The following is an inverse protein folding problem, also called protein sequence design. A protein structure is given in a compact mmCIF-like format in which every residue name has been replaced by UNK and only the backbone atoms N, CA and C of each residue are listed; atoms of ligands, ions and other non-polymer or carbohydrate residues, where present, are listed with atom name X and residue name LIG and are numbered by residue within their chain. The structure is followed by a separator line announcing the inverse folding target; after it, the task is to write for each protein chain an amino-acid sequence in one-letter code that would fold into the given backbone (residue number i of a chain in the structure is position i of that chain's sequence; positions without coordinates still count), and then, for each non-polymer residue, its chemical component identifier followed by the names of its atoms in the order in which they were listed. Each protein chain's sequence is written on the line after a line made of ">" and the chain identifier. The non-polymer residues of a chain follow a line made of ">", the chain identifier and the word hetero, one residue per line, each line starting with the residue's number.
data_IF_632768741329
#
_entry.id   IF_632768741329
#
_cell.length_a   1.000
_cell.length_b   1.000
_cell.length_c   1.000
_cell.angle_alpha   90.00
_cell.angle_beta   90.00
_cell.angle_gamma   90.00
#
_symmetry.space_group_name_H-M   'P 1'
#
loop_
_entity.id
_entity.type
_entity.pdbx_description
1 polymer ?
#
# COMPACT_ATOMS: atom_id res chain seq x y z
N UNK A 1 -3.92 20.01 25.88
CA UNK A 1 -3.00 18.62 25.09
C UNK A 1 -3.87 17.21 25.15
N UNK A 2 -4.38 17.43 24.47
CA UNK A 2 -5.27 16.53 23.61
C UNK A 2 -4.91 14.87 23.51
N UNK A 3 -4.87 13.33 24.25
CA UNK A 3 -3.95 12.44 24.01
C UNK A 3 -4.69 12.00 22.54
N UNK A 4 -3.21 11.95 22.03
CA UNK A 4 -3.29 11.14 20.54
C UNK A 4 -4.05 10.19 20.40
N UNK A 5 -5.16 10.63 19.52
CA UNK A 5 -6.19 9.40 19.34
C UNK A 5 -5.50 8.42 18.18
N UNK A 6 -5.03 7.15 18.26
CA UNK A 6 -4.55 6.10 17.75
C UNK A 6 -5.36 6.04 16.28
N UNK A 7 -4.85 7.01 15.45
CA UNK A 7 -5.04 6.39 13.32
C UNK A 7 -4.18 5.68 13.26
N UNK A 8 -5.01 4.69 12.22
CA UNK A 8 -4.40 3.93 11.37
C UNK A 8 -4.22 4.60 10.08
N UNK A 9 -2.77 4.94 9.80
CA UNK A 9 -2.03 5.67 8.82
C UNK A 9 -1.07 4.67 8.06
N UNK A 10 -0.44 3.53 8.55
CA UNK A 10 0.31 2.74 7.58
C UNK A 10 -0.44 1.86 7.26
N UNK A 11 -0.10 1.25 6.11
CA UNK A 11 -0.88 0.47 5.16
C UNK A 11 0.05 -1.09 4.50
N UNK A 12 -0.13 -1.69 4.42
CA UNK A 12 0.12 -3.09 3.66
C UNK A 12 -0.56 -3.81 2.94
N UNK A 13 -0.39 -3.53 1.81
CA UNK A 13 -0.79 -3.94 0.72
C UNK A 13 -0.37 -5.20 -0.23
N UNK A 14 -1.08 -6.22 -0.13
CA UNK A 14 -0.30 -7.78 -0.70
C UNK A 14 -1.34 -8.28 -2.01
N UNK A 15 -1.29 -9.07 -2.91
CA UNK A 15 -2.07 -9.91 -3.87
C UNK A 15 -1.72 -11.29 -3.01
N UNK A 16 -1.04 -11.75 -2.48
CA UNK A 16 -0.53 -12.94 -2.14
C UNK A 16 -0.95 -13.60 -0.56
N UNK A 17 -1.49 -14.10 -0.23
CA UNK A 17 -2.25 -14.78 1.09
C UNK A 17 -1.14 -15.07 1.74
N UNK A 18 0.56 -15.40 1.99
CA UNK A 18 0.91 -16.44 1.95
C UNK A 18 1.91 -15.34 3.15
N UNK A 19 1.76 -14.52 2.95
CA UNK A 19 2.14 -13.10 4.05
C UNK A 19 1.79 -13.22 5.21
N UNK A 20 2.96 -13.56 6.22
CA UNK A 20 2.63 -13.50 7.97
C UNK A 20 2.63 -11.73 8.46
N UNK A 21 1.98 -10.93 9.14
CA UNK A 21 2.34 -9.63 9.57
C UNK A 21 2.22 -9.73 10.73
N UNK A 22 2.75 -8.59 11.58
CA UNK A 22 2.83 -8.62 13.05
C UNK A 22 3.02 -7.22 13.23
N UNK A 23 2.67 -6.76 14.38
CA UNK A 23 2.32 -5.60 15.18
C UNK A 23 3.23 -5.55 16.11
N UNK A 24 4.15 -4.38 16.05
CA UNK A 24 5.32 -4.38 17.57
C UNK A 24 5.15 -2.98 18.12
N UNK A 25 5.76 -2.68 19.31
CA UNK A 25 5.94 -1.56 19.58
C UNK A 25 7.23 -0.78 18.98
N UNK A 26 6.74 0.60 18.95
CA UNK A 26 7.74 1.55 18.31
C UNK A 26 8.97 1.25 17.87
N UNK A 27 9.53 1.71 16.80
CA UNK A 27 11.02 1.30 17.13
C UNK A 27 11.26 2.48 17.62
N UNK A 28 12.19 2.55 18.47
CA UNK A 28 13.22 3.77 19.20
C UNK A 28 12.24 5.08 19.87
N UNK A 29 12.45 6.10 19.65
CA UNK A 29 11.82 7.33 19.57
C UNK A 29 10.26 7.42 18.57
N UNK A 30 10.13 6.64 17.91
CA UNK A 30 8.91 6.75 16.29
C UNK A 30 7.52 6.54 17.55
N UNK A 31 6.61 7.51 17.19
CA UNK A 31 5.29 7.24 17.54
C UNK A 31 4.27 6.48 17.00
N UNK A 32 5.45 5.60 15.77
CA UNK A 32 4.50 4.63 14.87
C UNK A 32 4.88 3.18 15.40
N UNK A 33 4.21 2.66 15.56
CA UNK A 33 4.27 0.93 16.06
C UNK A 33 4.79 0.48 14.58
N UNK A 34 5.74 -0.53 15.23
CA UNK A 34 6.26 -1.37 13.71
C UNK A 34 5.70 -2.17 13.15
N UNK A 35 5.23 -2.42 12.04
CA UNK A 35 4.86 -3.57 11.42
C UNK A 35 5.81 -4.04 10.88
N UNK A 36 5.92 -5.72 10.68
CA UNK A 36 6.79 -6.62 10.62
C UNK A 36 6.12 -7.44 9.56
N UNK A 37 6.80 -7.90 8.60
CA UNK A 37 6.00 -8.69 7.34
C UNK A 37 7.20 -9.63 7.12
N UNK A 38 6.67 -10.87 7.17
CA UNK A 38 7.86 -12.07 7.45
C UNK A 38 6.59 -13.23 5.82
N UNK A 39 7.63 -13.54 4.75
CA UNK A 39 7.18 -14.32 3.50
C UNK A 39 7.68 -16.24 3.73
N UNK A 40 7.65 -16.55 4.05
CA UNK A 40 7.95 -17.83 3.63
C UNK A 40 8.37 -17.68 1.74
N UNK A 41 9.52 -17.76 1.98
CA UNK A 41 9.87 -17.78 -0.10
C UNK A 41 10.17 -19.14 -0.26
N UNK A 42 9.42 -19.91 -0.95
CA UNK A 42 9.78 -21.39 -1.41
C UNK A 42 10.99 -21.01 -2.33
N UNK A 43 11.88 -21.38 -3.09
CA UNK A 43 12.82 -21.02 -3.82
C UNK A 43 11.84 -21.47 -4.81
N UNK A 44 11.95 -20.03 -5.92
CA UNK A 44 11.08 -20.02 -7.20
C UNK A 44 11.47 -21.37 -7.76
N UNK A 45 10.34 -21.96 -8.49
CA UNK A 45 11.22 -23.20 -9.31
C UNK A 45 11.56 -22.33 -10.82
N UNK A 46 12.99 -22.69 -11.00
CA UNK A 46 13.58 -22.01 -12.37
C UNK A 46 12.43 -21.91 -13.36
N UNK A 47 10.68 -22.32 -13.81
CA UNK A 47 9.89 -22.57 -14.26
C UNK A 47 9.21 -20.85 -14.33
N UNK A 48 9.36 -20.76 -13.31
CA UNK A 48 8.55 -19.54 -12.97
C UNK A 48 9.38 -17.99 -13.60
N UNK A 49 8.59 -17.20 -14.60
CA UNK A 49 9.12 -15.96 -14.94
C UNK A 49 9.32 -15.55 -14.20
N UNK A 50 10.32 -14.51 -13.32
CA UNK A 50 10.31 -13.71 -12.81
C UNK A 50 9.37 -12.58 -12.75
N UNK A 51 8.72 -12.38 -11.51
CA UNK A 51 7.71 -11.49 -11.75
C UNK A 51 8.14 -9.73 -11.97
N UNK A 52 7.34 -9.22 -13.01
CA UNK A 52 7.71 -7.98 -14.02
C UNK A 52 7.24 -7.11 -13.21
N UNK A 53 8.82 -6.51 -12.40
CA UNK A 53 8.39 -5.06 -12.15
C UNK A 53 8.06 -4.26 -12.95
N UNK A 54 6.90 -3.65 -13.04
CA UNK A 54 5.97 -2.53 -13.82
C UNK A 54 6.64 -0.99 -13.36
N UNK A 55 7.34 -0.39 -14.31
CA UNK A 55 7.55 1.04 -13.67
C UNK A 55 6.96 1.57 -14.50
N UNK A 56 5.54 2.61 -14.34
CA UNK A 56 4.95 3.67 -15.25
C UNK A 56 5.33 4.46 -14.86
N UNK A 57 5.95 5.46 -15.80
CA UNK A 57 6.37 6.69 -16.24
C UNK A 57 4.86 7.80 -16.78
N UNK A 58 4.42 8.72 -15.63
CA UNK A 58 3.44 9.89 -16.32
C UNK A 58 4.28 10.83 -16.40
N UNK A 59 3.45 11.57 -17.44
CA UNK A 59 4.26 12.64 -18.23
C UNK A 59 4.25 14.32 -16.93
N UNK A 60 3.08 14.15 -16.00
CA UNK A 60 3.18 14.83 -15.22
C UNK A 60 2.91 14.12 -13.45
N UNK A 61 3.47 14.71 -12.30
CA UNK A 61 2.65 13.99 -11.02
C UNK A 61 2.30 14.99 -10.24
N UNK A 62 1.07 15.39 -10.97
CA UNK A 62 -0.08 16.79 -9.76
C UNK A 62 -0.36 15.94 -8.60
N UNK A 63 0.38 16.24 -7.26
CA UNK A 63 0.25 15.37 -5.87
C UNK A 63 -1.28 16.31 -5.41
N UNK A 64 -0.95 17.67 -5.93
CA UNK A 64 -2.53 17.55 -5.45
C UNK A 64 -3.81 17.44 -6.03
N UNK A 65 -3.43 17.16 -7.02
CA UNK A 65 -4.61 17.00 -7.87
C UNK A 65 -5.35 15.41 -7.76
N UNK A 66 -4.26 14.69 -7.12
CA UNK A 66 -4.06 13.24 -6.89
C UNK A 66 -4.82 13.24 -5.71
N UNK A 67 -4.58 14.10 -4.89
CA UNK A 67 -5.18 14.13 -3.55
C UNK A 67 -6.36 14.51 -3.23
N UNK A 68 -6.86 15.41 -4.38
CA UNK A 68 -8.52 16.04 -4.57
C UNK A 68 -9.47 14.55 -5.09
N UNK A 69 -8.70 14.02 -6.10
CA UNK A 69 -9.09 12.93 -6.58
C UNK A 69 -9.30 11.70 -5.88
N UNK A 70 -8.53 11.47 -4.60
CA UNK A 70 -8.59 10.44 -3.52
C UNK A 70 -9.76 10.99 -2.63
N UNK A 71 -9.62 12.30 -2.22
CA UNK A 71 -10.91 12.54 -1.22
C UNK A 71 -12.38 12.89 -1.55
N UNK A 72 -12.45 12.72 -3.44
CA UNK A 72 -13.81 12.61 -3.97
C UNK A 72 -14.14 11.28 -4.15
N UNK A 73 -13.17 10.09 -4.12
CA UNK A 73 -13.01 9.02 -4.43
C UNK A 73 -14.02 8.03 -3.30
N UNK A 74 -15.54 7.11 -3.82
CA UNK A 74 -15.98 6.39 -2.78
C UNK A 74 -15.12 5.32 -2.19
N UNK A 75 -14.60 5.67 -1.53
CA UNK A 75 -13.52 4.75 -0.56
C UNK A 75 -14.42 3.33 0.01
N UNK A 76 -15.86 4.13 0.55
CA UNK A 76 -16.76 3.30 1.26
C UNK A 76 -17.52 2.18 0.43
N UNK A 77 -17.13 1.82 -0.80
CA UNK A 77 -17.67 0.62 -1.58
C UNK A 77 -16.85 0.12 -2.46
N UNK A 78 -15.69 0.29 -1.97
CA UNK A 78 -14.41 0.20 -2.84
C UNK A 78 -13.74 -1.11 -1.86
N UNK A 79 -12.98 -1.62 -2.48
CA UNK A 79 -12.24 -3.03 -1.92
C UNK A 79 -10.57 -2.45 -1.95
N UNK A 80 -10.31 -2.71 -1.22
CA UNK A 80 -8.73 -2.80 -0.92
C UNK A 80 -7.71 -3.84 -1.52
N UNK A 81 -8.08 -4.35 -2.36
CA UNK A 81 -7.20 -5.57 -3.44
C UNK A 81 -6.22 -4.73 -4.02
N UNK A 82 -5.47 -5.48 -4.27
CA UNK A 82 -3.87 -4.98 -4.94
C UNK A 82 -4.24 -4.33 -6.26
N UNK A 83 -5.42 -4.97 -7.21
CA UNK A 83 -5.26 -5.36 -8.73
C UNK A 83 -6.39 -3.54 -8.44
N UNK A 84 -7.35 -3.58 -7.68
CA UNK A 84 -8.83 -2.50 -7.52
C UNK A 84 -7.61 -1.59 -7.31
N UNK A 85 -6.84 -1.13 -6.13
CA UNK A 85 -5.98 -0.03 -5.72
C UNK A 85 -5.21 0.42 -6.86
N UNK A 86 -4.81 -0.59 -7.45
CA UNK A 86 -3.80 -0.06 -8.77
C UNK A 86 -4.36 0.85 -10.00
N UNK A 87 -5.94 0.54 -9.89
CA UNK A 87 -6.66 1.10 -11.17
C UNK A 87 -7.34 2.40 -10.41
N UNK A 88 -7.17 2.37 -8.72
CA UNK A 88 -7.70 3.97 -8.38
C UNK A 88 -6.27 5.06 -8.91
N UNK A 89 -4.87 4.34 -8.16
CA UNK A 89 -4.04 5.04 -8.45
C UNK A 89 -3.67 5.47 -9.70
N UNK A 90 -3.75 4.99 -10.84
CA UNK A 90 -3.41 4.72 -12.02
C UNK A 90 -4.53 5.95 -12.49
N UNK A 91 -5.63 6.25 -12.20
CA UNK A 91 -6.82 6.84 -13.00
C UNK A 91 -6.40 8.10 -11.89
N UNK A 92 -6.13 8.35 -10.54
CA UNK A 92 -5.76 9.50 -10.14
C UNK A 92 -4.46 10.31 -10.18
N UNK A 93 -3.72 9.27 -11.59
CA UNK A 93 -2.52 10.01 -11.90
C UNK A 93 -2.59 10.60 -13.39
N UNK A 94 -3.96 10.18 -13.88
CA UNK A 94 -4.36 10.60 -15.00
C UNK A 94 -5.46 11.57 -15.07
N UNK A 95 -5.67 11.97 -14.06
CA UNK A 95 -6.73 12.92 -13.86
C UNK A 95 -6.37 14.23 -14.05
#
# INVERSE_FOLDING_TARGET
>A
MFPDTPTILDLFLTSNPAYAVTLSFPLGSSDHNFISVSYSISPISPQDPPEQRCLCRFASASWQDLRRYYDDFPWDDYCFCAERITEVIVSGMEA
#
